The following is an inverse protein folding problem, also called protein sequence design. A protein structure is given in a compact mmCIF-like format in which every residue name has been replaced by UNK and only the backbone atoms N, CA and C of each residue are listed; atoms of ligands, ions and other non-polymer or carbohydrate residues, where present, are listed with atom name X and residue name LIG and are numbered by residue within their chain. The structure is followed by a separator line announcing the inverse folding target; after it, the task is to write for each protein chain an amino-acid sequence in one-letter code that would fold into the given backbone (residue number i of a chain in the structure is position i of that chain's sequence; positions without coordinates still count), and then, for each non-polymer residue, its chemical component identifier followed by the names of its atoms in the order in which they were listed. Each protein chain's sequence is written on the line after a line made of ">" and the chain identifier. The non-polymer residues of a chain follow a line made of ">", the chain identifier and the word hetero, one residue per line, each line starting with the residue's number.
data_IF_918506806461
#
_entry.id   IF_918506806461
#
_cell.length_a   1.000
_cell.length_b   1.000
_cell.length_c   1.000
_cell.angle_alpha   90.00
_cell.angle_beta   90.00
_cell.angle_gamma   90.00
#
_symmetry.space_group_name_H-M   'P 1'
#
loop_
_entity.id
_entity.type
_entity.pdbx_description
1 polymer ?
#
# COMPACT_ATOMS: atom_id res chain seq x y z
N UNK A 1 -18.92 9.47 0.64
CA UNK A 1 -18.69 7.44 1.08
C UNK A 1 -19.76 6.42 -0.28
N UNK A 2 -20.98 7.71 -0.72
CA UNK A 2 -22.25 6.62 -0.74
C UNK A 2 -21.86 5.96 -2.65
N UNK A 3 -20.86 6.78 -3.78
CA UNK A 3 -20.49 6.36 -4.54
C UNK A 3 -19.78 4.76 -4.59
N UNK A 4 -18.77 4.94 -3.49
CA UNK A 4 -18.50 3.34 -2.77
C UNK A 4 -19.16 2.42 -2.23
N UNK A 5 -19.92 2.73 -1.85
CA UNK A 5 -21.19 2.11 -0.89
C UNK A 5 -21.69 1.18 -2.26
N UNK A 6 -22.25 2.21 -3.07
CA UNK A 6 -22.85 1.49 -4.27
C UNK A 6 -22.29 0.28 -4.91
N UNK A 7 -20.83 1.35 -5.23
CA UNK A 7 -19.99 0.24 -6.04
C UNK A 7 -19.83 -1.33 -5.36
N UNK A 8 -19.52 -1.53 -3.94
CA UNK A 8 -19.40 -3.12 -3.41
C UNK A 8 -20.61 -3.46 -3.51
N UNK A 9 -21.65 -2.71 -4.06
CA UNK A 9 -23.11 -3.34 -3.85
C UNK A 9 -23.42 -3.91 -5.05
N UNK A 10 -23.15 -3.10 -6.33
CA UNK A 10 -23.36 -3.53 -7.72
C UNK A 10 -22.22 -4.67 -8.60
N UNK A 11 -21.19 -4.66 -7.71
CA UNK A 11 -20.16 -5.51 -8.15
C UNK A 11 -20.01 -7.06 -7.72
N UNK A 12 -19.76 -7.87 -8.49
CA UNK A 12 -19.64 -9.34 -7.80
C UNK A 12 -18.33 -9.07 -6.69
N UNK A 13 -18.46 -9.88 -5.85
CA UNK A 13 -17.39 -9.91 -4.52
C UNK A 13 -15.85 -9.90 -5.55
N UNK A 14 -14.93 -10.73 -6.62
CA UNK A 14 -13.76 -10.43 -7.18
C UNK A 14 -13.79 -8.92 -8.12
N UNK A 15 -15.12 -8.42 -8.18
CA UNK A 15 -14.70 -7.13 -8.66
C UNK A 15 -14.69 -5.75 -7.53
N UNK A 16 -14.96 -5.82 -6.61
CA UNK A 16 -14.78 -5.42 -5.21
C UNK A 16 -13.29 -5.64 -5.40
N UNK A 17 -12.78 -6.83 -5.06
CA UNK A 17 -11.03 -6.92 -4.82
C UNK A 17 -10.58 -6.70 -5.84
N UNK A 18 -10.72 -7.01 -7.07
CA UNK A 18 -9.89 -5.98 -8.05
C UNK A 18 -9.79 -4.77 -7.47
N UNK A 19 -11.03 -4.26 -7.96
CA UNK A 19 -11.22 -2.60 -7.49
C UNK A 19 -10.40 -1.92 -6.80
N UNK A 20 -10.39 -2.70 -5.22
CA UNK A 20 -9.17 -2.47 -3.79
C UNK A 20 -8.09 -3.03 -4.38
N UNK A 21 -7.31 -3.97 -4.95
CA UNK A 21 -6.26 -4.47 -4.95
C UNK A 21 -5.51 -3.02 -6.33
N UNK A 22 -6.53 -2.69 -7.27
CA UNK A 22 -6.06 -2.01 -8.55
C UNK A 22 -5.21 -0.62 -8.03
N UNK A 23 -6.55 -0.12 -7.04
CA UNK A 23 -6.67 1.54 -6.48
C UNK A 23 -5.38 1.03 -5.50
N UNK A 24 -5.34 0.48 -4.45
CA UNK A 24 -4.35 0.52 -3.99
C UNK A 24 -2.82 -0.02 -4.37
N UNK A 25 -3.00 -0.46 -5.56
CA UNK A 25 -1.31 -0.95 -6.10
C UNK A 25 -1.23 0.83 -6.72
N UNK A 26 -1.91 1.24 -6.83
CA UNK A 26 -1.37 2.63 -8.02
C UNK A 26 -1.11 3.94 -6.70
N UNK A 27 -2.09 3.71 -5.69
CA UNK A 27 -2.22 5.20 -4.83
C UNK A 27 -2.21 4.99 -3.67
N UNK A 28 -3.43 4.11 -3.77
CA UNK A 28 -3.66 3.31 -2.12
C UNK A 28 -4.55 4.53 -1.44
N UNK A 29 -5.54 6.22 -2.00
CA UNK A 29 -5.69 6.86 -2.03
C UNK A 29 -7.32 6.49 -1.18
N UNK A 30 -7.76 4.70 -1.62
CA UNK A 30 -9.31 5.02 -1.05
C UNK A 30 -9.06 4.09 0.44
N UNK A 31 -9.70 4.50 1.44
CA UNK A 31 -9.22 3.92 2.36
C UNK A 31 -9.45 2.67 2.66
N UNK A 32 -8.72 1.75 3.11
CA UNK A 32 -9.20 -0.01 3.47
C UNK A 32 -10.34 -0.21 3.98
N UNK A 33 -10.55 0.44 5.20
CA UNK A 33 -11.84 0.76 6.07
C UNK A 33 -13.39 0.57 5.40
N UNK A 34 -13.64 0.85 4.17
CA UNK A 34 -14.55 0.64 3.18
C UNK A 34 -14.69 -0.87 2.94
N UNK A 35 -13.46 -1.34 2.70
CA UNK A 35 -13.57 -2.82 2.44
C UNK A 35 -13.50 -3.43 3.57
N UNK A 36 -12.99 -3.16 4.53
CA UNK A 36 -13.14 -4.28 5.78
C UNK A 36 -14.31 -4.20 6.19
N UNK A 37 -15.39 -2.97 6.48
CA UNK A 37 -16.42 -2.70 6.57
C UNK A 37 -17.17 -3.88 5.55
N UNK A 38 -17.31 -3.43 3.82
CA UNK A 38 -17.72 -4.59 2.74
C UNK A 38 -17.70 -6.24 3.46
N UNK A 39 -16.30 -6.46 3.97
CA UNK A 39 -15.98 -8.05 4.28
C UNK A 39 -16.93 -8.56 5.36
N UNK A 40 -17.21 -7.80 5.96
CA UNK A 40 -17.85 -8.00 7.15
C UNK A 40 -19.65 -8.20 7.22
N UNK A 41 -19.86 -7.37 5.81
CA UNK A 41 -21.13 -8.06 5.57
C UNK A 41 -21.31 -9.29 4.46
N UNK A 42 -20.13 -10.08 4.03
CA UNK A 42 -19.65 -11.22 2.69
C UNK A 42 -19.86 -12.63 4.33
N UNK A 43 -20.71 -13.57 3.33
CA UNK A 43 -21.15 -15.10 4.22
C UNK A 43 -19.75 -15.63 4.83
N UNK A 44 -18.73 -15.08 4.67
CA UNK A 44 -17.07 -15.84 5.16
C UNK A 44 -16.64 -14.28 5.65
N UNK A 45 -17.05 -13.35 6.83
CA UNK A 45 -15.85 -11.68 6.80
C UNK A 45 -14.48 -12.17 6.91
N UNK A 46 -14.24 -13.68 8.01
CA UNK A 46 -12.58 -13.64 8.27
C UNK A 46 -11.83 -13.97 6.59
N UNK A 47 -12.74 -14.85 6.19
CA UNK A 47 -12.12 -14.72 4.82
C UNK A 47 -11.23 -13.94 3.76
N UNK A 48 -12.83 -13.34 3.84
CA UNK A 48 -12.84 -12.23 2.77
C UNK A 48 -11.69 -11.13 3.28
N UNK A 49 -11.23 -10.57 4.30
CA UNK A 49 -10.27 -9.63 5.15
C UNK A 49 -8.87 -10.32 5.35
N UNK A 50 -9.04 -11.70 5.07
CA UNK A 50 -7.82 -12.28 4.47
C UNK A 50 -7.00 -12.23 3.61
N UNK A 51 -8.44 -11.96 2.49
CA UNK A 51 -7.87 -11.61 1.54
C UNK A 51 -7.67 -10.41 1.00
N UNK A 52 -8.46 -9.52 1.43
CA UNK A 52 -7.93 -8.20 1.46
C UNK A 52 -6.72 -7.56 2.12
N UNK A 53 -6.02 -8.00 3.76
CA UNK A 53 -5.06 -7.65 4.06
C UNK A 53 -3.88 -8.72 2.92
N UNK A 54 -4.10 -9.72 2.00
CA UNK A 54 -2.90 -10.16 1.70
C UNK A 54 -3.13 -9.41 0.36
N UNK A 55 -4.12 -8.66 -0.18
CA UNK A 55 -4.14 -8.01 -1.31
C UNK A 55 -3.30 -6.52 -1.38
N UNK A 56 -3.79 -6.06 0.16
CA UNK A 56 -3.12 -4.93 0.00
C UNK A 56 -1.78 -4.76 0.69
N UNK A 57 -0.96 -6.01 1.51
CA UNK A 57 0.47 -6.01 1.55
C UNK A 57 1.37 -6.60 -0.04
N UNK A 58 0.44 -7.06 -0.46
CA UNK A 58 1.09 -7.18 -2.23
C UNK A 58 0.89 -6.54 -3.07
N UNK A 59 0.07 -6.08 -2.72
CA UNK A 59 -0.38 -4.10 -3.79
C UNK A 59 1.17 -2.97 -3.23
N UNK A 60 1.55 -2.91 -1.67
CA UNK A 60 2.28 -2.29 -1.52
C UNK A 60 3.71 -2.45 -1.64
N UNK A 61 3.78 -4.05 -1.94
CA UNK A 61 5.12 -4.38 -2.53
C UNK A 61 5.41 -4.16 -3.80
N UNK A 62 4.21 -4.35 -4.63
CA UNK A 62 4.36 -3.59 -6.61
C UNK A 62 4.56 -2.25 -6.71
N UNK A 63 3.95 -2.08 -5.66
CA UNK A 63 3.82 -0.14 -5.39
C UNK A 63 5.54 0.07 -4.78
N UNK A 64 6.42 -0.38 -4.29
CA UNK A 64 7.28 -0.13 -4.36
C UNK A 64 8.25 -0.35 -5.41
N UNK A 65 7.99 -1.51 -6.44
CA UNK A 65 8.84 -1.78 -7.22
C UNK A 65 8.03 -0.80 -8.48
N UNK A 66 7.20 -0.18 -8.39
CA UNK A 66 6.92 0.59 -9.37
C UNK A 66 7.37 2.54 -8.72
N UNK A 67 8.11 2.66 -7.56
CA UNK A 67 8.62 3.38 -7.33
C UNK A 67 10.13 3.28 -7.47
N UNK A 68 10.72 2.34 -7.30
CA UNK A 68 12.30 1.61 -8.37
C UNK A 68 12.22 1.51 -9.55
N UNK A 69 11.03 1.73 -10.08
CA UNK A 69 10.96 1.96 -11.90
C UNK A 69 10.71 3.54 -12.10
N UNK A 70 10.30 4.09 -11.80
CA UNK A 70 10.07 5.78 -11.38
C UNK A 70 11.81 6.15 -11.45
N UNK A 71 12.62 5.50 -10.69
CA UNK A 71 14.02 6.52 -10.80
C UNK A 71 14.66 5.70 -12.02
N UNK A 72 14.33 5.10 -12.94
CA UNK A 72 15.37 4.30 -13.78
C UNK A 72 14.88 5.66 -15.19
N UNK A 73 13.73 6.37 -15.19
CA UNK A 73 13.76 7.47 -15.94
C UNK A 73 14.75 8.42 -15.96
N UNK A 74 15.15 8.82 -16.92
CA UNK A 74 16.36 9.42 -16.98
C UNK A 74 16.22 10.83 -16.12
N UNK A 75 15.10 11.38 -16.97
CA UNK A 75 15.10 12.57 -16.05
C UNK A 75 14.97 12.93 -14.78
N UNK A 76 13.82 11.64 -14.16
CA UNK A 76 14.05 11.91 -13.05
C UNK A 76 15.57 11.08 -11.83
N UNK A 77 16.02 10.24 -12.83
CA UNK A 77 17.31 9.73 -12.04
C UNK A 77 18.36 10.89 -12.24
N UNK A 78 18.32 11.61 -13.15
CA UNK A 78 19.49 12.63 -12.93
C UNK A 78 18.78 13.92 -11.83
N UNK A 79 17.61 14.28 -11.74
CA UNK A 79 17.10 14.93 -10.67
C UNK A 79 17.61 14.06 -9.36
N UNK A 80 17.08 13.08 -9.06
CA UNK A 80 17.05 12.81 -7.52
C UNK A 80 18.93 12.01 -7.03
N UNK A 81 19.88 11.38 -8.18
CA UNK A 81 20.86 11.38 -8.18
C UNK A 81 21.74 12.59 -8.19
N UNK A 82 21.37 13.38 -8.77
CA UNK A 82 22.55 14.66 -8.85
C UNK A 82 22.14 16.15 -8.42
N UNK A 83 20.63 16.44 -8.01
CA UNK A 83 20.29 17.44 -7.62
C UNK A 83 19.72 16.74 -6.17
N UNK A 84 19.62 15.71 -6.02
CA UNK A 84 18.90 15.72 -4.74
C UNK A 84 19.80 14.23 -3.54
N UNK A 85 20.86 14.33 -3.78
CA UNK A 85 21.76 13.12 -3.61
C UNK A 85 22.00 13.49 -2.19
N UNK A 86 21.98 14.06 -1.12
CA UNK A 86 22.45 14.59 -0.05
C UNK A 86 20.69 14.42 0.70
N UNK A 87 19.73 14.54 0.06
CA UNK A 87 18.55 14.53 0.95
C UNK A 87 18.21 13.07 0.48
N UNK A 88 18.05 12.71 -0.39
CA UNK A 88 18.11 11.43 -0.66
C UNK A 88 18.79 10.11 0.34
N UNK A 89 20.17 10.50 0.30
CA UNK A 89 20.70 9.62 1.37
C UNK A 89 20.27 9.69 2.47
N UNK A 90 19.99 11.40 3.46
CA UNK A 90 19.52 11.43 4.81
C UNK A 90 18.14 10.65 4.58
N UNK A 91 16.98 11.03 4.36
CA UNK A 91 15.53 10.54 4.12
C UNK A 91 15.90 8.55 4.07
N UNK A 92 16.94 8.24 3.25
CA UNK A 92 17.25 6.55 3.25
C UNK A 92 17.47 6.20 4.95
N UNK A 93 17.72 7.06 5.69
CA UNK A 93 17.77 6.10 7.15
C UNK A 93 16.28 6.38 7.83
N UNK A 94 15.58 6.77 7.25
CA UNK A 94 14.10 7.04 7.78
C UNK A 94 13.12 5.94 6.99
N UNK A 95 13.41 5.57 6.18
CA UNK A 95 12.60 4.47 4.91
C UNK A 95 12.12 3.60 5.94
N UNK A 96 12.60 3.24 7.22
CA UNK A 96 12.03 2.04 7.89
C UNK A 96 10.85 2.72 8.59
N UNK A 97 11.10 3.84 9.35
CA UNK A 97 10.13 4.48 9.97
C UNK A 97 8.83 4.58 9.04
N UNK A 98 9.19 5.30 7.53
CA UNK A 98 8.37 5.67 6.70
C UNK A 98 7.25 4.28 6.71
N UNK A 99 7.94 3.33 6.22
CA UNK A 99 7.19 1.82 6.42
C UNK A 99 6.21 1.58 7.54
N UNK A 100 6.83 1.53 8.69
CA UNK A 100 6.05 1.20 9.82
C UNK A 100 5.26 1.83 9.79
N UNK A 101 5.48 3.35 10.42
CA UNK A 101 3.98 4.39 9.94
C UNK A 101 2.79 3.96 8.68
N UNK A 102 3.43 3.72 7.71
CA UNK A 102 2.47 3.72 6.84
C UNK A 102 1.35 2.52 6.69
N UNK A 103 2.06 1.07 7.22
CA UNK A 103 1.44 -0.03 7.80
C UNK A 103 0.78 -0.12 8.80
N UNK A 104 1.32 0.66 9.54
CA UNK A 104 0.14 0.79 10.83
C UNK A 104 -0.82 1.99 11.20
N UNK A 105 -0.69 3.32 10.57
CA UNK A 105 -1.47 4.18 10.21
C UNK A 105 -2.30 4.17 9.52
N UNK A 106 -4.47 4.76 9.27
CA UNK A 106 -4.20 4.77 8.20
C UNK A 106 -4.05 5.72 7.34
N UNK A 107 -2.59 5.95 6.77
CA UNK A 107 -2.09 6.29 5.92
C UNK A 107 -2.37 5.29 4.70
N UNK A 108 -2.18 5.81 3.14
CA UNK A 108 -2.14 5.03 2.46
C UNK A 108 -0.35 4.32 2.39
N UNK A 109 -0.62 2.73 2.58
CA UNK A 109 0.85 2.61 2.44
C UNK A 109 1.48 2.14 0.86
N UNK A 110 0.43 2.19 0.15
CA UNK A 110 1.36 2.59 -1.09
C UNK A 110 2.27 3.23 -1.73
N UNK A 111 2.18 4.58 -0.67
CA UNK A 111 2.49 5.60 -1.16
C UNK A 111 4.14 5.73 0.03
N UNK A 112 4.06 5.11 1.03
CA UNK A 112 5.02 4.62 1.98
C UNK A 112 6.02 3.81 0.97
N UNK A 113 5.52 2.92 0.30
CA UNK A 113 6.47 2.07 -0.33
C UNK A 113 7.07 2.27 -1.60
N UNK A 114 5.80 3.23 -2.40
CA UNK A 114 6.16 3.77 -3.67
C UNK A 114 8.05 5.00 -3.09
N UNK A 115 7.32 5.61 -1.91
CA UNK A 115 8.47 6.45 -1.48
C UNK A 115 9.86 5.78 -1.12
N UNK A 116 9.59 4.73 -0.13
CA UNK A 116 10.75 3.58 -0.06
C UNK A 116 11.53 3.25 -1.58
N UNK A 117 11.10 2.57 -2.67
CA UNK A 117 11.13 2.05 -3.93
C UNK A 117 11.97 3.70 -4.15
N UNK A 118 11.77 5.05 -4.37
CA UNK A 118 12.39 5.87 -4.97
C UNK A 118 13.57 6.33 -4.34
N UNK A 119 13.35 5.89 -2.79
CA UNK A 119 15.12 6.29 -1.87
C UNK A 119 16.02 5.48 -2.10
N UNK A 120 15.39 4.32 -2.43
CA UNK A 120 15.88 2.93 -2.90
C UNK A 120 16.06 2.47 -1.50
N UNK A 121 15.24 2.35 -0.72
CA UNK A 121 15.44 1.45 0.74
C UNK A 121 15.59 -0.21 0.54
N UNK A 122 16.62 -0.96 1.41
CA UNK A 122 16.56 -2.25 0.74
C UNK A 122 15.23 -2.87 1.31
N UNK A 123 14.58 -3.44 -0.29
CA UNK A 123 13.65 -4.65 0.22
C UNK A 123 12.81 -5.44 0.89
N UNK A 124 14.35 -5.99 1.28
CA UNK A 124 14.15 -6.97 2.44
C UNK A 124 13.44 -5.97 3.82
N UNK A 125 13.72 -5.09 4.01
CA UNK A 125 13.32 -4.41 5.07
C UNK A 125 11.51 -3.97 4.60
N UNK A 126 11.43 -3.39 3.66
CA UNK A 126 10.14 -3.32 3.29
C UNK A 126 8.80 -4.14 3.26
N UNK A 127 9.88 -5.73 3.30
CA UNK A 127 8.67 -6.86 3.33
C UNK A 127 8.77 -6.98 4.44
N UNK A 128 9.59 -6.95 5.61
CA UNK A 128 9.57 -7.20 7.01
C UNK A 128 8.42 -6.35 7.37
N UNK A 129 8.72 -4.95 7.54
CA UNK A 129 8.11 -4.57 8.22
C UNK A 129 6.69 -3.78 7.49
N UNK A 130 6.57 -4.30 6.18
CA UNK A 130 4.98 -3.86 5.54
C UNK A 130 4.22 -5.26 6.01
N UNK A 131 4.91 -6.42 7.07
CA UNK A 131 3.67 -7.25 7.42
C UNK A 131 3.16 -6.78 8.32
N UNK A 132 3.47 -5.61 9.13
CA UNK A 132 2.37 -5.47 10.08
C UNK A 132 1.37 -4.75 9.57
N UNK A 133 1.04 -4.42 8.07
CA UNK A 133 -0.38 -4.13 7.52
C UNK A 133 -1.20 -5.56 7.62
N UNK A 134 -0.92 -6.94 7.94
CA UNK A 134 -1.36 -7.62 7.87
C UNK A 134 -1.90 -7.68 9.59
N UNK A 135 -1.10 -7.49 10.41
CA UNK A 135 -1.57 -7.17 12.04
C UNK A 135 -2.74 -5.93 12.17
N UNK A 136 -2.74 -4.51 11.43
CA UNK A 136 -3.14 -4.00 11.15
C UNK A 136 -5.17 -4.58 11.07
N UNK A 137 -5.01 -5.20 9.59
CA UNK A 137 -6.24 -5.43 8.95
C UNK A 137 -7.06 -6.90 10.09
N UNK A 138 -6.24 -7.18 10.90
CA UNK A 138 -6.52 -8.46 11.89
C UNK A 138 -6.80 -7.21 13.09
N UNK A 139 -6.48 -6.67 13.59
CA UNK A 139 -6.98 -5.37 14.62
C UNK A 139 -8.36 -4.33 14.46
N UNK A 140 -8.15 -4.08 13.09
CA UNK A 140 -9.66 -3.44 12.63
C UNK A 140 -10.55 -4.73 12.06
N UNK A 141 -10.53 -5.84 12.28
CA UNK A 141 -11.47 -7.07 11.81
C UNK A 141 -11.80 -7.75 13.45
N UNK A 142 -11.46 -7.48 13.99
CA UNK A 142 -11.90 -7.59 15.91
C UNK A 142 -12.64 -7.02 15.77
#
# INVERSE_FOLDING_TARGET
>A
NDALIKLTEILPSHGVLSFFFVSETLLGLIPPEIFIAWSGKMPNPWGYLSILAILSYSAGLLAYHLGRMITKIPSVHTYLEVKMQKQLKNSRKWGGFLIIVGALLPLPFSISCIAAGIIKFPFKIVVLFGALRLLRFVIYGL
#
